data_IF_544637109490
#
_entry.id   IF_544637109490
#
_cell.length_a   1.000
_cell.length_b   1.000
_cell.length_c   1.000
_cell.angle_alpha   90.00
_cell.angle_beta   90.00
_cell.angle_gamma   90.00
#
_symmetry.space_group_name_H-M   'P 1'
#
loop_
_entity.id
_entity.type
_entity.pdbx_description
1 polymer ?
#
# COMPACT_ATOMS: atom_id res chain seq x y z
N UNK A 1 -15.88 14.46 -3.54
CA UNK A 1 -14.92 13.67 -4.01
C UNK A 1 -13.94 13.01 -3.35
N UNK A 2 -14.20 13.46 -2.15
CA UNK A 2 -13.62 13.06 -0.68
C UNK A 2 -13.66 11.04 -0.55
N UNK A 3 -14.50 10.56 -1.42
CA UNK A 3 -15.34 8.89 -0.86
C UNK A 3 -14.43 8.28 -1.62
N UNK A 4 -13.69 8.54 -3.15
CA UNK A 4 -13.79 7.82 -3.95
C UNK A 4 -12.17 8.08 -4.06
N UNK A 5 -11.58 6.64 -4.07
CA UNK A 5 -10.08 6.50 -4.24
C UNK A 5 -10.01 6.21 -6.04
N UNK A 6 -8.24 5.99 -6.20
CA UNK A 6 -7.92 5.08 -7.47
C UNK A 6 -6.92 4.35 -6.80
N UNK A 7 -6.79 3.80 -7.74
CA UNK A 7 -5.47 2.55 -7.64
C UNK A 7 -4.10 2.90 -8.46
N UNK A 8 -3.09 2.53 -8.31
CA UNK A 8 -1.93 2.78 -9.01
C UNK A 8 -1.41 1.81 -9.83
N UNK A 9 -2.38 0.64 -10.23
CA UNK A 9 -1.94 -0.52 -10.69
C UNK A 9 -2.03 -0.28 -12.20
N UNK A 10 -2.75 0.72 -12.84
CA UNK A 10 -2.02 0.84 -14.33
C UNK A 10 -0.70 1.90 -15.13
N UNK A 11 -0.01 2.25 -13.60
CA UNK A 11 1.40 3.01 -13.44
C UNK A 11 2.45 1.87 -13.33
N UNK A 12 1.92 0.98 -12.78
CA UNK A 12 3.13 -0.46 -12.01
C UNK A 12 4.67 -0.14 -12.69
N UNK A 13 4.68 0.16 -13.51
CA UNK A 13 5.55 0.17 -14.49
C UNK A 13 6.35 1.91 -14.35
N UNK A 14 6.43 2.41 -13.09
CA UNK A 14 6.23 3.97 -13.21
C UNK A 14 7.37 4.06 -11.85
N UNK A 15 7.41 4.72 -11.32
CA UNK A 15 7.80 5.17 -9.85
C UNK A 15 6.77 5.96 -9.04
N UNK A 16 6.92 5.23 -7.51
CA UNK A 16 5.84 6.33 -6.88
C UNK A 16 5.42 7.34 -6.79
N UNK A 17 6.46 8.27 -6.78
CA UNK A 17 6.24 9.57 -6.69
C UNK A 17 5.70 9.75 -8.30
N UNK A 18 5.57 9.27 -9.62
CA UNK A 18 4.99 9.54 -10.82
C UNK A 18 3.54 9.50 -10.35
N UNK A 19 3.51 8.42 -9.93
CA UNK A 19 1.58 7.69 -9.51
C UNK A 19 1.16 8.57 -8.50
N UNK A 20 1.38 9.25 -7.05
CA UNK A 20 1.31 10.09 -6.73
C UNK A 20 0.90 11.41 -7.42
N UNK A 21 1.68 11.68 -8.20
CA UNK A 21 1.28 13.11 -8.99
C UNK A 21 0.73 12.67 -9.78
N UNK A 22 0.39 11.59 -10.70
CA UNK A 22 -0.75 11.94 -12.05
C UNK A 22 -2.08 11.55 -10.78
N UNK A 23 -2.19 10.80 -9.68
CA UNK A 23 -3.32 10.81 -8.70
C UNK A 23 -3.70 12.29 -8.42
N UNK A 24 -3.15 12.97 -8.09
CA UNK A 24 -2.94 14.14 -7.96
C UNK A 24 -3.89 15.17 -9.09
N UNK A 25 -2.41 14.88 -9.82
CA UNK A 25 -3.25 15.98 -11.33
C UNK A 25 -4.53 15.42 -11.93
N UNK A 26 -5.40 14.25 -11.68
CA UNK A 26 -6.47 13.78 -11.97
C UNK A 26 -7.63 14.10 -10.86
N UNK A 27 -7.51 14.86 -9.73
CA UNK A 27 -8.38 15.56 -8.92
C UNK A 27 -8.60 14.13 -7.41
N UNK A 28 -7.99 13.44 -7.44
CA UNK A 28 -8.15 12.12 -6.22
C UNK A 28 -7.25 12.94 -5.06
N UNK A 29 -7.78 12.83 -4.05
CA UNK A 29 -7.00 12.98 -2.58
C UNK A 29 -6.83 11.60 -1.56
N UNK A 30 -7.68 10.23 -2.55
CA UNK A 30 -7.51 9.03 -1.96
C UNK A 30 -6.35 8.16 -3.22
N UNK A 31 -5.56 7.13 -2.50
CA UNK A 31 -5.35 5.70 -3.47
C UNK A 31 -4.72 4.60 -2.71
N UNK A 32 -5.43 3.72 -3.73
CA UNK A 32 -5.15 2.63 -3.27
C UNK A 32 -3.70 1.70 -3.96
N UNK A 33 -2.65 2.03 -3.29
CA UNK A 33 -1.43 1.35 -3.16
C UNK A 33 -1.21 0.18 -3.67
N UNK A 34 -0.60 -0.60 -4.86
CA UNK A 34 -0.45 -1.54 -5.17
C UNK A 34 0.78 -2.14 -4.14
N UNK A 35 0.54 -3.25 -3.90
CA UNK A 35 1.79 -4.12 -3.12
C UNK A 35 2.14 -4.54 -4.16
N UNK A 36 2.88 -4.22 -4.63
CA UNK A 36 4.10 -4.60 -5.47
C UNK A 36 5.61 -3.65 -5.85
N UNK A 37 6.34 -4.36 -5.96
CA UNK A 37 7.94 -3.38 -6.15
C UNK A 37 7.66 -2.80 -7.38
N UNK A 38 8.07 -1.57 -7.30
CA UNK A 38 8.64 -0.27 -6.37
C UNK A 38 7.70 0.01 -5.41
N UNK A 39 6.44 -0.06 -5.47
CA UNK A 39 5.29 0.82 -4.93
C UNK A 39 5.25 0.11 -3.48
N UNK A 40 5.40 -1.22 -2.79
CA UNK A 40 5.25 -1.11 -1.77
C UNK A 40 5.80 -2.85 -1.58
N UNK A 41 6.73 -3.35 -0.32
CA UNK A 41 6.23 -4.62 0.68
C UNK A 41 6.18 -4.57 2.08
N UNK A 42 5.65 -5.42 2.38
CA UNK A 42 6.11 -5.57 4.07
C UNK A 42 7.42 -5.79 4.42
N UNK A 43 8.65 -6.29 3.82
CA UNK A 43 9.53 -6.38 4.12
C UNK A 43 10.20 -4.51 4.01
N UNK A 44 10.28 -3.98 5.10
CA UNK A 44 10.92 -2.96 5.21
C UNK A 44 12.97 -2.75 5.25
N UNK A 45 13.26 -3.88 4.51
CA UNK A 45 14.44 -3.56 4.41
C UNK A 45 14.17 -3.75 2.99
N UNK A 46 13.03 -3.54 2.19
CA UNK A 46 12.89 -3.29 0.64
C UNK A 46 12.22 -2.00 0.14
N UNK A 47 11.10 -1.91 1.22
CA UNK A 47 10.41 -0.22 1.47
C UNK A 47 10.42 0.33 2.73
N UNK A 48 10.60 1.52 2.19
CA UNK A 48 10.60 2.20 3.55
C UNK A 48 9.30 2.86 3.33
N UNK A 49 8.93 2.96 4.56
CA UNK A 49 7.18 2.99 4.70
C UNK A 49 7.34 4.54 4.93
N UNK A 50 8.59 5.00 5.98
CA UNK A 50 7.96 6.59 6.54
C UNK A 50 8.66 7.74 5.33
N UNK A 51 9.46 7.12 4.48
CA UNK A 51 9.69 7.82 3.34
C UNK A 51 8.31 7.94 2.21
N UNK A 52 7.42 6.55 1.63
CA UNK A 52 6.01 6.27 1.30
C UNK A 52 5.20 7.70 2.27
N UNK A 53 4.86 7.54 3.44
CA UNK A 53 4.08 8.38 4.21
C UNK A 53 4.01 10.27 4.16
N UNK A 54 5.67 10.35 3.81
CA UNK A 54 5.87 11.74 3.91
C UNK A 54 5.67 12.17 2.30
N UNK A 55 6.27 11.47 1.17
CA UNK A 55 5.92 11.15 0.19
C UNK A 55 4.25 11.29 -0.42
N UNK A 56 3.68 10.54 0.07
CA UNK A 56 2.26 10.97 0.09
C UNK A 56 1.24 12.57 1.17
N UNK A 57 2.05 12.74 1.37
CA UNK A 57 1.74 13.67 2.64
C UNK A 57 2.47 15.11 1.65
N UNK A 58 3.45 14.88 0.86
CA UNK A 58 3.95 16.09 0.20
C UNK A 58 2.75 16.26 -1.26
N UNK A 59 2.98 15.43 -1.82
CA UNK A 59 1.39 15.28 -2.98
C UNK A 59 0.11 15.39 -2.40
N UNK A 60 0.16 15.30 -0.98
CA UNK A 60 -1.89 15.58 -0.66
C UNK A 60 -2.81 14.56 -0.94
N UNK A 61 -2.02 13.35 -1.19
CA UNK A 61 -2.61 11.99 -1.28
C UNK A 61 -2.95 11.32 0.02
N UNK A 62 -3.97 11.00 0.51
CA UNK A 62 -3.88 9.86 1.51
C UNK A 62 -3.89 8.18 1.10
N UNK A 63 -3.41 7.80 1.61
CA UNK A 63 -3.01 5.67 1.22
C UNK A 63 -4.26 5.63 1.95
N UNK A 64 -5.33 5.49 0.64
CA UNK A 64 -7.10 4.57 1.69
C UNK A 64 -6.67 3.12 1.95
N UNK A 65 -5.76 2.05 0.48
CA UNK A 65 -5.74 0.77 0.61
C UNK A 65 -4.29 0.68 0.59
N UNK A 66 -4.15 -0.81 0.84
CA UNK A 66 -2.83 -1.36 0.33
C UNK A 66 -3.57 -2.70 -0.45
N UNK A 67 -3.21 -2.40 -1.57
CA UNK A 67 -4.04 -3.43 -2.86
C UNK A 67 -3.03 -4.82 -3.02
N UNK A 68 -3.26 -5.65 -2.02
CA UNK A 68 -2.47 -7.29 -1.65
C UNK A 68 -2.70 -8.12 -2.14
N UNK A 69 -2.37 -9.25 -2.73
CA UNK A 69 -2.24 -10.29 -2.53
C UNK A 69 -2.15 -12.04 -1.74
N UNK A 70 -2.17 -11.46 -0.52
CA UNK A 70 -2.32 -11.89 0.44
C UNK A 70 -3.35 -13.13 0.75
N UNK A 71 -3.26 -14.27 1.40
CA UNK A 71 -3.79 -15.59 1.82
C UNK A 71 -3.54 -16.72 0.72
N UNK A 72 -2.81 -16.42 0.12
CA UNK A 72 -2.49 -17.94 -1.34
C UNK A 72 -2.37 -19.04 0.01
N UNK A 73 -1.80 -18.65 0.65
CA UNK A 73 -1.39 -20.23 1.70
C UNK A 73 -1.63 -20.17 2.82
N UNK A 74 -3.23 -19.82 3.31
CA UNK A 74 -3.70 -19.88 4.57
C UNK A 74 -4.38 -21.57 4.42
N UNK A 75 -4.47 -22.07 3.00
CA UNK A 75 -4.77 -23.69 3.17
C UNK A 75 -3.68 -24.16 2.82
N UNK A 76 -2.34 -23.88 2.90
CA UNK A 76 -1.29 -24.51 2.17
C UNK A 76 -0.86 -25.82 3.68
N UNK A 77 -0.29 -27.09 2.31
CA UNK A 77 -0.46 -28.38 3.35
C UNK A 77 0.52 -28.33 4.15
N UNK A 78 1.33 -27.45 4.47
CA UNK A 78 2.50 -27.39 5.50
C UNK A 78 2.02 -25.97 6.66
N UNK A 79 2.01 -26.96 8.21
CA UNK A 79 1.81 -25.30 8.55
C UNK A 79 2.69 -24.11 8.46
N UNK A 80 3.72 -24.82 8.57
CA UNK A 80 5.01 -23.73 8.36
C UNK A 80 4.64 -22.54 6.83
N UNK A 81 3.83 -22.69 6.30
CA UNK A 81 3.70 -21.85 5.11
C UNK A 81 2.52 -21.04 5.15
N UNK A 82 1.69 -21.78 5.79
CA UNK A 82 0.66 -21.27 6.90
C UNK A 82 0.78 -19.88 7.57
N UNK A 83 1.70 -20.55 8.44
CA UNK A 83 2.47 -19.47 9.83
C UNK A 83 2.94 -18.24 8.98
N UNK A 84 3.64 -18.46 7.98
CA UNK A 84 4.51 -17.54 7.30
C UNK A 84 3.55 -16.46 6.87
N UNK A 85 2.01 -16.96 5.88
CA UNK A 85 1.43 -16.33 5.12
C UNK A 85 0.63 -15.36 6.77
N UNK A 86 0.41 -16.00 7.77
CA UNK A 86 -0.12 -15.15 8.98
C UNK A 86 0.81 -14.26 9.03
N UNK A 87 2.21 -14.31 9.30
CA UNK A 87 3.04 -13.20 9.71
C UNK A 87 2.81 -12.21 8.81
N UNK A 88 3.30 -12.49 7.69
CA UNK A 88 2.92 -11.59 6.32
C UNK A 88 1.63 -10.48 6.32
N UNK A 89 0.32 -11.26 6.47
CA UNK A 89 -0.58 -10.53 7.08
C UNK A 89 -0.58 -9.93 7.98
N UNK A 90 -0.39 -9.80 9.10
CA UNK A 90 -0.24 -9.31 10.11
C UNK A 90 0.50 -7.93 9.93
N UNK A 91 2.25 -7.99 9.57
CA UNK A 91 2.89 -6.93 9.00
C UNK A 91 2.22 -6.17 7.97
N UNK A 92 1.44 -6.89 7.11
CA UNK A 92 0.73 -5.43 6.06
C UNK A 92 -0.16 -5.05 6.65
N UNK A 93 -1.06 -5.55 7.59
CA UNK A 93 -2.13 -4.55 8.42
C UNK A 93 -1.05 -3.32 9.23
N UNK A 94 0.20 -3.62 9.86
CA UNK A 94 0.72 -2.56 10.67
C UNK A 94 0.92 -1.71 9.13
N UNK A 95 1.81 -2.16 8.25
CA UNK A 95 2.06 -1.35 7.65
C UNK A 95 0.79 -0.19 6.79
N UNK A 96 -0.44 -0.98 6.58
CA UNK A 96 -1.36 0.01 6.29
C UNK A 96 -1.85 0.68 7.38
N UNK A 97 -2.01 0.25 8.78
CA UNK A 97 -2.50 1.06 9.96
C UNK A 97 -1.18 2.56 9.67
N UNK A 98 0.04 2.32 9.67
CA UNK A 98 1.36 2.99 9.77
C UNK A 98 0.96 4.14 8.49
N UNK A 99 0.35 3.61 7.24
CA UNK A 99 0.62 4.50 5.76
C UNK A 99 -0.97 4.97 6.05
N UNK A 100 -1.94 4.37 6.19
CA UNK A 100 -3.27 5.03 6.28
C UNK A 100 -3.15 6.35 7.00
N UNK A 101 -4.82 7.54 6.65
CA UNK A 101 -4.87 8.39 7.19
C UNK A 101 -4.84 7.97 8.68
N UNK A 102 -5.09 9.17 9.76
CA UNK A 102 -5.10 8.96 10.95
C UNK A 102 -6.68 8.92 11.43
N UNK A 103 -6.85 8.07 11.91
CA UNK A 103 -8.26 6.75 12.09
C UNK A 103 -9.27 8.40 12.94
N UNK A 104 -10.05 9.39 11.14
CA UNK A 104 -11.15 10.13 11.91
C UNK A 104 -10.39 11.50 12.08
N UNK A 105 -10.49 12.15 11.20
CA UNK A 105 -10.62 13.48 10.53
C UNK A 105 -11.62 13.96 9.61
#
# INVERSE_FOLDING_TARGET
>A
MSRVSTCTIPMHDREIAYALQAVTEAGFTKTDILALMPYFSADQGLCDWSGMRDLSSQFGVAIANLGTYLGQFFTAETEAQCLAELARLKTTVEAAVYLGPAPYE
#
